data_IF_521188595757
#
_entry.id   IF_521188595757
#
_cell.length_a   1.000
_cell.length_b   1.000
_cell.length_c   1.000
_cell.angle_alpha   90.00
_cell.angle_beta   90.00
_cell.angle_gamma   90.00
#
_symmetry.space_group_name_H-M   'P 1'
#
loop_
_entity.id
_entity.type
_entity.pdbx_description
1 polymer ?
#
# COMPACT_ATOMS: atom_id res chain seq x y z
N UNK A 1 -0.97 -4.37 16.21
CA UNK A 1 -1.61 -4.31 15.43
C UNK A 1 -0.59 -5.39 14.39
N UNK A 2 -0.89 -6.56 13.48
CA UNK A 2 -0.32 -7.30 12.86
C UNK A 2 0.30 -6.41 11.51
N UNK A 3 1.93 -6.24 11.28
CA UNK A 3 2.49 -5.56 10.46
C UNK A 3 2.66 -6.52 9.69
N UNK A 4 2.44 -7.21 9.56
CA UNK A 4 2.97 -8.67 8.82
C UNK A 4 1.34 -8.39 7.41
N UNK A 5 -0.09 -8.41 7.76
CA UNK A 5 -0.83 -7.95 6.59
C UNK A 5 -0.77 -6.74 5.45
N UNK A 6 -0.06 -5.70 6.52
CA UNK A 6 -0.38 -4.68 5.74
C UNK A 6 1.40 -4.35 4.77
N UNK A 7 2.45 -5.11 5.21
CA UNK A 7 3.39 -5.53 4.86
C UNK A 7 3.62 -6.51 3.37
N UNK A 8 2.60 -7.51 3.66
CA UNK A 8 2.10 -8.04 2.81
C UNK A 8 1.18 -8.14 1.72
N UNK A 9 0.26 -6.67 1.73
CA UNK A 9 -0.27 -5.56 1.00
C UNK A 9 0.93 -5.39 0.23
N UNK A 10 1.80 -4.74 0.95
CA UNK A 10 2.73 -4.01 -0.22
C UNK A 10 3.58 -4.52 -0.97
N UNK A 11 3.75 -6.50 -0.32
CA UNK A 11 4.63 -6.82 -1.03
C UNK A 11 4.00 -7.03 -2.64
N UNK A 12 2.59 -7.77 -2.54
CA UNK A 12 1.95 -7.73 -3.96
C UNK A 12 1.62 -6.64 -4.70
N UNK A 13 1.67 -5.39 -3.98
CA UNK A 13 1.65 -4.13 -4.83
C UNK A 13 2.45 -4.15 -5.42
N UNK A 14 4.08 -4.30 -4.90
CA UNK A 14 5.71 -4.02 -5.41
C UNK A 14 5.72 -4.97 -6.81
N UNK A 15 5.13 -6.72 -5.95
CA UNK A 15 5.45 -7.42 -7.15
C UNK A 15 4.89 -7.38 -8.36
N UNK A 16 3.55 -6.55 -8.37
CA UNK A 16 2.70 -6.65 -9.69
C UNK A 16 3.04 -5.05 -10.16
N UNK A 17 3.72 -4.55 -9.90
CA UNK A 17 3.88 -3.17 -10.10
C UNK A 17 5.27 -2.82 -11.56
N UNK A 18 5.84 -4.07 -10.98
CA UNK A 18 7.09 -4.70 -11.84
C UNK A 18 6.38 -5.30 -13.45
N UNK A 19 5.57 -6.09 -12.97
CA UNK A 19 4.54 -6.08 -14.12
C UNK A 19 4.01 -5.44 -15.12
N UNK A 20 3.03 -4.86 -14.79
CA UNK A 20 2.36 -3.80 -15.23
C UNK A 20 3.49 -2.51 -16.17
N UNK A 21 4.13 -2.27 -15.82
CA UNK A 21 5.56 -1.62 -16.56
C UNK A 21 5.21 -0.42 -15.72
N UNK A 22 6.34 0.02 -15.56
CA UNK A 22 6.38 1.38 -14.41
C UNK A 22 5.51 2.80 -14.49
N UNK A 23 5.24 2.94 -15.38
CA UNK A 23 4.07 4.12 -15.75
C UNK A 23 2.28 4.12 -14.90
N UNK A 24 2.69 3.22 -13.76
CA UNK A 24 1.62 3.11 -13.05
C UNK A 24 1.57 3.79 -11.57
N UNK A 25 3.18 4.20 -11.52
CA UNK A 25 3.39 4.31 -10.17
C UNK A 25 2.55 5.45 -9.77
N UNK A 26 2.01 5.54 -8.42
CA UNK A 26 1.57 6.43 -7.79
C UNK A 26 2.36 7.68 -7.68
N UNK A 27 2.21 9.15 -8.27
CA UNK A 27 3.28 10.40 -7.81
C UNK A 27 2.55 11.00 -7.18
N UNK A 28 3.05 11.68 -5.87
CA UNK A 28 2.96 12.80 -4.81
C UNK A 28 2.43 13.96 -5.83
N UNK A 29 1.03 14.11 -5.90
CA UNK A 29 1.39 15.81 -6.56
C UNK A 29 0.74 16.86 -5.39
N UNK A 30 1.29 17.99 -4.99
CA UNK A 30 0.44 19.02 -4.58
C UNK A 30 -0.78 18.24 -2.89
N UNK A 31 -0.49 17.89 -2.65
CA UNK A 31 -1.38 16.54 -1.52
C UNK A 31 -2.24 16.22 -1.70
N UNK A 32 -2.06 14.88 -2.77
CA UNK A 32 -2.26 13.25 -3.19
C UNK A 32 -1.59 12.55 -3.78
N UNK A 33 -2.23 11.54 -4.24
CA UNK A 33 -1.29 10.43 -5.02
C UNK A 33 -2.36 10.67 -6.39
N UNK A 34 -1.61 10.89 -7.13
CA UNK A 34 -2.10 10.50 -8.50
C UNK A 34 -1.46 9.42 -9.30
N UNK A 35 -2.27 8.50 -10.07
CA UNK A 35 -2.13 7.54 -11.50
C UNK A 35 -2.76 8.17 -12.36
N UNK A 36 -1.81 8.36 -13.68
CA UNK A 36 -2.47 8.53 -14.54
C UNK A 36 -3.41 7.80 -15.66
N UNK A 37 -3.52 6.65 -15.04
CA UNK A 37 -4.31 6.05 -15.25
C UNK A 37 -5.60 5.57 -15.00
N UNK A 38 -6.58 5.88 -16.44
CA UNK A 38 -8.51 5.67 -16.01
C UNK A 38 -8.59 4.50 -15.63
N UNK A 39 -8.26 3.83 -14.12
CA UNK A 39 -8.51 2.85 -13.70
C UNK A 39 -10.22 3.06 -13.29
N UNK A 40 -11.01 2.36 -13.37
CA UNK A 40 -12.59 1.92 -12.90
C UNK A 40 -11.96 1.00 -11.77
N UNK A 41 -12.60 0.93 -10.74
CA UNK A 41 -12.37 0.32 -10.07
C UNK A 41 -14.13 -0.84 -10.31
N UNK A 42 -13.85 -1.71 -10.10
CA UNK A 42 -15.17 -3.09 -10.55
C UNK A 42 -15.71 -3.56 -9.82
N UNK A 43 -15.03 -3.28 -8.02
CA UNK A 43 -15.11 -4.00 -7.31
C UNK A 43 -15.66 -2.88 -5.74
N UNK A 44 -16.39 -3.59 -5.11
CA UNK A 44 -17.29 -2.74 -3.65
C UNK A 44 -16.41 -2.93 -3.00
N UNK A 45 -15.64 -3.79 -2.59
CA UNK A 45 -14.83 -3.69 -1.83
C UNK A 45 -13.20 -4.22 -1.70
N UNK A 46 -12.68 -3.50 -0.77
CA UNK A 46 -11.04 -4.47 -1.36
C UNK A 46 -11.02 -5.89 -1.02
N UNK A 47 -11.83 -6.71 -0.12
CA UNK A 47 -11.46 -7.89 -0.01
C UNK A 47 -11.66 -8.20 -1.45
N UNK A 48 -12.53 -8.36 -1.33
CA UNK A 48 -13.24 -8.86 -2.74
C UNK A 48 -12.87 -8.88 -3.41
N UNK A 49 -11.98 -7.74 -4.45
CA UNK A 49 -10.86 -7.58 -5.14
C UNK A 49 -9.84 -8.58 -4.83
N UNK A 50 -9.70 -8.50 -3.48
CA UNK A 50 -7.95 -9.43 -3.25
C UNK A 50 -8.56 -10.77 -3.46
N UNK A 51 -9.93 -11.39 -2.78
CA UNK A 51 -10.14 -12.92 -3.27
C UNK A 51 -9.93 -13.31 -4.67
N UNK A 52 -10.83 -12.31 -5.80
CA UNK A 52 -10.62 -12.36 -6.78
C UNK A 52 -9.45 -12.65 -7.84
N UNK A 53 -8.54 -11.43 -7.16
CA UNK A 53 -6.89 -11.38 -7.26
C UNK A 53 -6.50 -12.67 -7.45
N UNK A 54 -6.54 -13.43 -6.24
CA UNK A 54 -6.19 -14.88 -5.69
C UNK A 54 -6.27 -15.80 -7.11
N UNK A 55 -7.24 -15.79 -7.90
CA UNK A 55 -8.14 -16.96 -8.27
C UNK A 55 -7.46 -16.35 -9.58
N UNK A 56 -7.84 -15.11 -10.13
CA UNK A 56 -7.21 -15.03 -11.76
C UNK A 56 -6.27 -14.31 -11.91
N UNK A 57 -5.74 -13.06 -10.79
CA UNK A 57 -4.43 -12.50 -11.95
C UNK A 57 -4.48 -11.59 -12.56
N UNK A 58 -5.51 -11.10 -13.08
CA UNK A 58 -5.85 -10.18 -14.69
C UNK A 58 -5.69 -8.91 -14.29
N UNK A 59 -5.03 -8.37 -15.58
CA UNK A 59 -4.80 -6.85 -15.55
C UNK A 59 -5.95 -5.99 -14.36
N UNK A 60 -6.85 -6.22 -14.77
CA UNK A 60 -8.37 -5.88 -14.16
C UNK A 60 -8.06 -5.39 -13.09
N UNK A 61 -7.72 -6.97 -12.30
CA UNK A 61 -7.66 -7.06 -10.75
C UNK A 61 -6.81 -6.28 -10.16
N UNK A 62 -5.03 -6.14 -10.67
CA UNK A 62 -4.48 -5.57 -10.38
C UNK A 62 -4.87 -3.74 -10.34
N UNK A 63 -5.30 -3.31 -11.49
CA UNK A 63 -5.89 -2.40 -11.74
C UNK A 63 -6.68 -1.96 -10.39
N UNK A 64 -7.69 -2.77 -10.19
CA UNK A 64 -8.99 -2.37 -8.94
C UNK A 64 -7.94 -2.29 -7.90
N UNK A 65 -7.17 -3.52 -7.53
CA UNK A 65 -6.50 -2.98 -5.97
C UNK A 65 -5.38 -2.20 -6.28
N UNK A 66 -4.42 -1.13 -7.22
CA UNK A 66 -4.01 -0.18 -7.02
C UNK A 66 -5.00 0.69 -6.43
N UNK A 67 -5.85 1.10 -6.95
CA UNK A 67 -7.04 2.11 -6.90
C UNK A 67 -7.46 2.04 -5.68
N UNK A 68 -7.61 0.91 -4.92
CA UNK A 68 -8.05 0.86 -3.72
C UNK A 68 -7.01 0.77 -2.66
N UNK A 69 -5.41 0.99 -2.97
CA UNK A 69 -4.56 1.67 -2.31
C UNK A 69 -4.55 3.08 -2.17
N UNK A 70 -4.40 3.59 -3.08
CA UNK A 70 -4.13 4.81 -3.53
C UNK A 70 -5.24 5.60 -2.91
N UNK A 71 -6.87 5.08 -2.99
CA UNK A 71 -7.72 5.82 -2.48
C UNK A 71 -7.74 5.93 -0.90
N UNK A 72 -7.34 4.47 -0.29
CA UNK A 72 -6.82 4.37 1.23
C UNK A 72 -5.77 5.20 1.53
N UNK A 73 -4.55 5.41 0.61
CA UNK A 73 -3.54 6.58 0.84
C UNK A 73 -4.20 7.89 1.13
N UNK A 74 -4.76 8.03 0.08
CA UNK A 74 -5.50 9.65 -0.27
C UNK A 74 -6.30 9.86 1.05
N UNK A 75 -7.07 8.70 1.42
CA UNK A 75 -7.93 9.45 2.66
C UNK A 75 -6.88 9.81 3.83
N UNK A 76 -6.17 9.20 3.90
CA UNK A 76 -5.14 9.83 5.26
C UNK A 76 -5.04 11.27 4.86
N UNK A 77 -4.34 12.16 6.26
CA UNK A 77 -4.13 13.58 6.21
C UNK A 77 -2.68 13.54 5.40
N UNK A 78 -1.98 14.84 5.32
CA UNK A 78 -1.03 14.97 4.26
C UNK A 78 -0.10 14.31 5.00
N UNK A 79 0.63 14.20 5.91
CA UNK A 79 1.97 13.97 6.83
C UNK A 79 1.47 12.33 6.76
N UNK A 80 0.77 11.45 7.07
CA UNK A 80 0.17 10.12 7.28
C UNK A 80 0.65 9.37 5.88
N UNK A 81 0.23 10.53 4.86
CA UNK A 81 -0.01 10.12 3.52
C UNK A 81 2.08 9.93 2.96
N UNK A 82 2.44 11.33 3.21
CA UNK A 82 3.52 11.13 3.29
C UNK A 82 4.63 9.91 3.34
N UNK A 83 4.31 9.56 5.02
CA UNK A 83 5.26 8.91 5.61
C UNK A 83 4.50 7.30 5.04
N UNK A 84 3.73 7.21 4.56
CA UNK A 84 3.23 5.12 3.76
C UNK A 84 3.34 5.47 2.81
N UNK A 85 3.73 6.78 1.71
CA UNK A 85 4.08 6.83 0.05
C UNK A 85 5.55 6.49 0.42
N UNK A 86 6.59 7.40 1.31
CA UNK A 86 7.64 6.79 1.18
C UNK A 86 8.49 5.48 1.97
N UNK A 87 7.28 4.89 2.69
CA UNK A 87 7.90 3.74 3.51
C UNK A 87 7.16 2.53 2.59
N UNK A 88 6.45 2.67 1.35
CA UNK A 88 5.72 1.36 0.79
C UNK A 88 5.56 1.89 -0.78
N UNK A 89 5.25 2.64 -1.13
CA UNK A 89 4.77 3.13 -2.52
C UNK A 89 6.09 3.28 -3.54
N UNK A 90 6.66 4.30 -3.14
CA UNK A 90 7.51 5.06 -3.64
C UNK A 90 8.46 3.96 -4.02
N UNK A 91 9.08 3.93 -5.64
CA UNK A 91 10.02 3.16 -6.20
C UNK A 91 11.23 2.45 -5.41
N UNK A 92 11.92 3.71 -4.79
CA UNK A 92 13.25 3.87 -3.84
C UNK A 92 12.49 3.48 -2.23
N UNK A 93 11.11 3.16 -1.56
CA UNK A 93 10.82 3.19 -0.77
C UNK A 93 11.68 2.35 0.33
N UNK A 94 11.92 2.80 1.52
CA UNK A 94 12.61 1.96 2.41
C UNK A 94 12.02 0.75 2.69
N UNK A 95 12.94 -0.14 2.67
CA UNK A 95 12.73 -1.44 3.29
C UNK A 95 12.25 -1.96 4.54
N UNK A 96 12.89 -1.22 5.02
CA UNK A 96 12.59 -1.40 6.68
C UNK A 96 12.24 0.18 7.43
N UNK A 97 11.36 0.16 8.76
CA UNK A 97 11.01 0.52 9.58
C UNK A 97 12.53 1.72 10.34
N UNK A 98 13.43 0.71 10.24
CA UNK A 98 15.06 1.28 10.61
C UNK A 98 15.35 2.24 9.29
N UNK A 99 14.95 1.73 8.62
CA UNK A 99 15.59 2.71 7.42
C UNK A 99 15.25 3.85 7.03
N UNK A 100 13.73 3.69 7.68
CA UNK A 100 13.18 4.83 7.19
C UNK A 100 13.02 5.71 8.44
N UNK A 101 13.15 5.74 9.50
CA UNK A 101 12.92 6.19 11.00
C UNK A 101 14.92 6.86 11.00
N UNK A 102 15.77 5.90 10.07
CA UNK A 102 17.27 6.68 10.27
C UNK A 102 16.63 8.31 9.50
N UNK A 103 16.30 7.74 7.90
CA UNK A 103 16.47 8.72 6.99
C UNK A 103 15.67 10.05 7.29
N UNK A 104 15.02 9.65 8.07
CA UNK A 104 13.41 10.96 8.55
C UNK A 104 14.21 11.91 10.23
N UNK A 105 15.62 11.10 10.41
CA UNK A 105 16.52 11.65 11.62
C UNK A 105 15.67 11.57 12.94
N UNK A 106 14.48 10.78 13.13
CA UNK A 106 14.11 10.33 14.26
C UNK A 106 14.03 8.96 15.10
N UNK A 107 13.66 9.11 16.79
CA UNK A 107 14.27 7.97 17.01
C UNK A 107 13.09 6.85 16.90
N UNK A 108 13.07 6.29 17.42
CA UNK A 108 11.93 5.00 17.10
C UNK A 108 11.00 4.86 17.73
N UNK A 109 11.12 5.42 18.62
CA UNK A 109 9.43 5.92 19.79
C UNK A 109 8.55 6.70 18.64
N UNK A 110 9.64 7.82 18.27
CA UNK A 110 8.79 8.93 17.76
C UNK A 110 8.31 8.24 16.25
N UNK A 111 9.26 7.93 15.72
CA UNK A 111 8.59 6.75 14.29
C UNK A 111 7.44 5.90 14.65
N UNK A 112 7.16 5.73 15.86
CA UNK A 112 6.43 4.46 15.97
C UNK A 112 4.76 5.61 16.11
N UNK A 113 4.83 6.22 17.06
CA UNK A 113 3.52 7.72 17.43
C UNK A 113 3.36 8.16 16.39
N UNK A 114 4.01 8.37 14.80
CA UNK A 114 3.47 8.60 14.05
C UNK A 114 3.32 7.87 12.69
N UNK A 115 3.61 6.72 12.79
CA UNK A 115 3.49 6.08 11.57
C UNK A 115 2.28 4.81 12.26
N UNK A 116 2.48 4.36 13.36
CA UNK A 116 1.10 3.38 13.78
C UNK A 116 -0.32 3.62 13.83
N UNK A 117 -0.23 5.01 13.84
CA UNK A 117 -1.83 5.93 13.52
C UNK A 117 -1.95 5.69 12.10
N UNK A 118 -1.23 5.88 11.26
CA UNK A 118 -0.87 5.88 9.73
C UNK A 118 -1.69 4.43 9.36
N UNK A 119 -1.27 3.55 9.80
CA UNK A 119 -1.15 2.20 9.23
C UNK A 119 -2.65 1.70 9.80
N UNK A 120 -3.40 2.03 11.00
CA UNK A 120 -4.45 1.63 12.01
C UNK A 120 -5.30 2.23 11.02
N UNK A 121 -5.30 3.42 10.29
CA UNK A 121 -6.06 4.07 9.25
C UNK A 121 -6.23 2.86 8.22
N UNK A 122 -5.15 3.01 7.65
CA UNK A 122 -5.05 1.83 6.23
C UNK A 122 -5.96 0.67 6.63
N UNK A 123 -5.90 0.14 7.27
CA UNK A 123 -6.21 -1.25 7.56
C UNK A 123 -7.81 -1.18 7.83
N UNK A 124 -8.08 0.25 8.37
CA UNK A 124 -10.00 0.05 8.96
C UNK A 124 -10.61 0.64 7.64
N UNK A 125 -9.64 1.84 6.15
CA UNK A 125 -10.13 2.12 5.34
C UNK A 125 -10.10 1.02 4.15
N UNK A 126 -9.36 -0.01 4.20
CA UNK A 126 -9.11 -1.05 3.54
C UNK A 126 -10.10 -2.31 3.88
N UNK A 127 -10.85 -1.76 5.06
CA UNK A 127 -11.63 -2.86 5.59
C UNK A 127 -11.01 -4.50 6.38
N UNK A 128 -9.65 -4.84 6.89
CA UNK A 128 -8.58 -5.35 6.96
C UNK A 128 -8.55 -5.66 8.63
N UNK A 129 -9.45 -5.18 9.13
CA UNK A 129 -9.65 -5.38 10.69
C UNK A 129 -9.45 -6.60 11.11
N UNK A 130 -8.72 -7.10 12.09
CA UNK A 130 -8.90 -8.61 12.31
C UNK A 130 -8.43 -9.72 11.43
N UNK A 131 -8.00 -9.28 10.06
CA UNK A 131 -7.18 -10.05 8.99
C UNK A 131 -5.95 -10.12 8.65
N UNK A 132 -5.61 -11.86 8.54
CA UNK A 132 -4.83 -12.06 7.76
C UNK A 132 -4.01 -12.55 6.59
N UNK A 133 -3.39 -11.54 5.98
CA UNK A 133 -3.12 -11.30 4.55
C UNK A 133 -1.78 -12.58 4.50
N UNK A 134 -2.02 -13.88 4.06
CA UNK A 134 -0.84 -14.71 3.73
C UNK A 134 -0.52 -14.81 2.25
N UNK A 135 0.76 -14.43 1.60
CA UNK A 135 0.66 -14.32 0.37
C UNK A 135 1.47 -15.89 0.00
N UNK A 136 1.61 -16.31 -1.19
CA UNK A 136 2.43 -17.41 -1.46
C UNK A 136 3.56 -17.40 -1.54
N UNK A 137 4.44 -18.26 -1.84
CA UNK A 137 5.94 -18.46 -1.45
C UNK A 137 6.39 -17.94 -2.92
N UNK A 138 5.66 -17.91 -3.83
CA UNK A 138 6.56 -17.84 -5.07
C UNK A 138 5.92 -15.81 -5.46
N UNK A 139 5.27 -16.17 -4.38
CA UNK A 139 5.29 -13.98 -4.68
C UNK A 139 6.45 -13.22 -3.64
N UNK A 140 7.08 -14.21 -2.67
CA UNK A 140 8.33 -13.82 -1.39
C UNK A 140 9.67 -13.17 -2.22
N UNK A 141 9.41 -13.97 -3.28
CA UNK A 141 11.01 -13.64 -4.07
C UNK A 141 10.99 -12.27 -4.91
#
# INVERSE_FOLDING_TARGET
MDKKTLNNIFHVYCFYKVRLKEDLEPRMSRNKLICDNHIQNYYGSFIDCLREFCKARSDVLVHSFYRFLIDAVNSLNKQERILIYERYLHKDHYKSDRQHYLAMDITPQNYKKQMDPARCKLIKNLGLEGLQLNIPDWMKR
#
